data_IF_553832801047
#
_entry.id   IF_553832801047
#
_cell.length_a   1.000
_cell.length_b   1.000
_cell.length_c   1.000
_cell.angle_alpha   90.00
_cell.angle_beta   90.00
_cell.angle_gamma   90.00
#
_symmetry.space_group_name_H-M   'P 1'
#
loop_
_entity.id
_entity.type
_entity.pdbx_description
1 polymer ?
#
# COMPACT_ATOMS: atom_id res chain seq x y z
N UNK A 1 -22.72 -9.05 4.66
CA UNK A 1 -22.02 -9.50 3.68
C UNK A 1 -20.60 -8.29 3.83
N UNK A 2 -19.33 -9.31 4.69
CA UNK A 2 -18.41 -8.91 4.98
C UNK A 2 -17.48 -8.46 3.85
N UNK A 3 -17.86 -7.55 3.65
CA UNK A 3 -16.51 -7.11 2.63
C UNK A 3 -14.95 -7.44 3.13
N UNK A 4 -13.89 -8.77 2.58
CA UNK A 4 -12.69 -8.35 3.21
C UNK A 4 -12.31 -8.35 1.82
N UNK A 5 -11.87 -6.68 2.42
CA UNK A 5 -10.75 -6.34 1.62
C UNK A 5 -10.10 -6.31 2.10
N UNK A 6 -8.95 -7.01 1.34
CA UNK A 6 -6.95 -7.22 1.40
C UNK A 6 -6.69 -5.93 1.78
N UNK A 7 -5.78 -5.90 3.26
CA UNK A 7 -5.36 -4.43 3.21
C UNK A 7 -4.00 -4.87 3.06
N UNK A 8 -3.35 -3.58 2.74
CA UNK A 8 -2.06 -3.69 2.66
C UNK A 8 -0.83 -4.14 4.22
N UNK A 9 -1.81 -4.30 5.13
CA UNK A 9 -0.79 -4.82 5.75
C UNK A 9 -1.11 -6.69 6.03
N UNK A 10 -2.50 -7.18 5.72
CA UNK A 10 -2.64 -8.77 4.99
C UNK A 10 -1.27 -8.61 4.03
N UNK A 11 -0.92 -7.90 2.74
CA UNK A 11 0.08 -8.24 1.92
C UNK A 11 1.44 -8.31 2.77
N UNK A 12 1.72 -7.37 3.38
CA UNK A 12 2.86 -7.18 4.21
C UNK A 12 3.00 -8.76 5.24
N UNK A 13 2.32 -8.94 5.72
CA UNK A 13 2.07 -10.33 6.87
C UNK A 13 2.40 -11.75 5.68
N UNK A 14 2.14 -11.76 4.65
CA UNK A 14 2.00 -12.99 3.69
C UNK A 14 3.08 -12.82 2.92
N UNK A 15 4.06 -11.75 2.34
CA UNK A 15 4.93 -11.30 2.31
C UNK A 15 6.18 -10.90 3.22
N UNK A 16 5.55 -11.18 4.60
CA UNK A 16 7.12 -11.15 5.41
C UNK A 16 7.49 -10.53 5.56
N UNK A 17 6.84 -8.86 5.81
CA UNK A 17 7.39 -7.78 5.23
C UNK A 17 6.72 -6.77 5.96
N UNK A 18 7.00 -5.25 6.16
CA UNK A 18 6.59 -4.76 7.08
C UNK A 18 5.60 -3.46 5.84
N UNK A 19 4.37 -2.91 6.37
CA UNK A 19 3.45 -2.19 5.24
C UNK A 19 4.60 -1.60 4.44
N UNK A 20 5.51 -0.75 5.15
CA UNK A 20 6.07 0.02 4.70
C UNK A 20 6.77 0.02 3.43
N UNK A 21 7.62 -1.42 3.10
CA UNK A 21 7.97 -1.90 2.56
C UNK A 21 7.27 -2.17 1.13
N UNK A 22 5.78 -2.89 1.39
CA UNK A 22 4.86 -2.72 0.76
C UNK A 22 4.34 -1.55 -0.21
N UNK A 23 4.36 -0.49 1.18
CA UNK A 23 4.01 0.65 0.51
C UNK A 23 5.34 1.51 -0.70
N UNK A 24 6.71 1.24 0.15
CA UNK A 24 7.71 1.77 -1.09
C UNK A 24 7.68 0.86 -2.71
N UNK A 25 7.35 -0.66 -2.22
CA UNK A 25 7.25 -1.26 -3.50
C UNK A 25 6.05 -0.89 -4.46
N UNK A 26 5.02 -0.22 -3.95
CA UNK A 26 4.26 0.44 -4.54
C UNK A 26 4.57 1.83 -5.44
N UNK A 27 5.23 2.07 -4.77
CA UNK A 27 6.08 3.74 -4.62
C UNK A 27 7.27 3.83 -5.61
N UNK A 28 8.00 2.66 -5.48
CA UNK A 28 9.39 2.26 -5.86
C UNK A 28 9.62 1.53 -5.69
N UNK A 29 9.42 0.01 -7.19
CA UNK A 29 9.86 -1.19 -6.68
C UNK A 29 11.46 -1.46 -6.79
N UNK A 30 12.13 -0.85 -7.36
CA UNK A 30 13.81 -0.71 -7.46
C UNK A 30 14.13 -0.52 -6.14
N UNK A 31 13.47 -0.04 -5.35
CA UNK A 31 14.29 0.32 -3.71
C UNK A 31 13.70 -0.82 -2.74
N UNK A 32 13.45 -1.88 -3.24
CA UNK A 32 13.13 -3.07 -2.78
C UNK A 32 14.04 -4.41 -3.20
N UNK A 33 14.51 -5.00 -2.44
CA UNK A 33 15.34 -6.59 -2.50
C UNK A 33 14.68 -6.96 -3.99
N UNK A 34 15.26 -7.65 -4.82
CA UNK A 34 14.59 -8.35 -5.83
C UNK A 34 13.47 -9.50 -5.62
N UNK A 35 14.28 -10.02 -4.53
CA UNK A 35 13.65 -11.34 -3.88
C UNK A 35 12.24 -10.79 -3.06
N UNK A 36 12.56 -9.74 -2.37
CA UNK A 36 11.29 -9.32 -1.97
C UNK A 36 10.00 -8.59 -2.85
N UNK A 37 10.52 -7.77 -3.85
CA UNK A 37 9.79 -7.47 -4.69
C UNK A 37 8.92 -8.85 -5.40
N UNK A 38 9.39 -9.66 -5.99
CA UNK A 38 9.27 -10.72 -6.54
C UNK A 38 8.20 -11.15 -5.71
N UNK A 39 8.34 -11.74 -4.33
CA UNK A 39 7.12 -12.40 -3.32
C UNK A 39 6.55 -11.23 -3.28
N UNK A 40 6.37 -10.04 -3.24
CA UNK A 40 5.23 -9.05 -3.17
C UNK A 40 4.44 -9.17 -4.43
N UNK A 41 5.05 -9.18 -5.80
CA UNK A 41 4.51 -8.70 -6.80
C UNK A 41 3.16 -10.41 -7.00
N UNK A 42 3.68 -11.82 -6.65
CA UNK A 42 3.28 -12.76 -6.70
C UNK A 42 1.85 -12.81 -6.29
N UNK A 43 2.03 -12.08 -4.61
CA UNK A 43 1.16 -11.85 -3.88
C UNK A 43 0.58 -11.08 -4.35
N UNK A 44 0.56 -9.97 -4.92
CA UNK A 44 -0.65 -9.22 -5.04
C UNK A 44 -1.64 -9.64 -6.14
N UNK A 45 -0.67 -10.48 -7.41
CA UNK A 45 -1.30 -11.09 -8.39
C UNK A 45 -2.18 -12.09 -7.98
N UNK A 46 -2.01 -12.97 -6.73
CA UNK A 46 -2.75 -13.87 -6.47
C UNK A 46 -4.46 -13.14 -5.73
N UNK A 47 -4.14 -12.30 -5.08
CA UNK A 47 -5.52 -11.54 -4.38
C UNK A 47 -5.77 -10.12 -4.84
N UNK A 48 -5.60 -10.38 -6.45
CA UNK A 48 -5.88 -9.25 -7.71
C UNK A 48 -5.84 -7.76 -6.91
N UNK A 49 -4.74 -7.46 -6.60
CA UNK A 49 -4.68 -6.37 -5.40
C UNK A 49 -4.37 -5.13 -6.57
N UNK A 50 -5.60 -4.27 -7.37
CA UNK A 50 -5.81 -3.34 -7.74
C UNK A 50 -5.04 -1.77 -6.79
N UNK A 51 -3.65 -2.00 -6.81
CA UNK A 51 -3.19 -0.43 -5.83
C UNK A 51 -4.47 0.45 -6.52
N UNK A 52 -5.22 0.48 -5.44
CA UNK A 52 -5.88 2.07 -5.85
C UNK A 52 -5.26 3.31 -5.92
N UNK A 53 -4.66 3.81 -6.75
CA UNK A 53 -4.20 5.01 -6.79
C UNK A 53 -5.37 6.23 -6.44
N UNK A 54 -6.04 6.31 -5.09
CA UNK A 54 -5.88 7.02 -4.65
C UNK A 54 -4.72 8.44 -4.57
N UNK A 55 -5.18 9.45 -5.16
CA UNK A 55 -4.01 10.04 -5.40
C UNK A 55 -3.54 10.93 -3.84
N UNK A 56 -2.04 11.20 -4.35
CA UNK A 56 -1.86 12.37 -2.65
C UNK A 56 -2.71 13.59 -2.73
N UNK A 57 -4.20 13.35 -2.73
CA UNK A 57 -5.18 14.90 -2.41
C UNK A 57 -5.39 15.25 -1.22
N UNK A 58 -5.43 14.12 0.01
CA UNK A 58 -5.73 14.60 1.19
C UNK A 58 -5.17 14.47 2.45
N UNK A 59 -3.73 15.43 2.12
CA UNK A 59 -2.72 15.60 3.27
C UNK A 59 -2.58 17.01 3.07
N UNK A 60 -3.27 17.97 1.94
CA UNK A 60 -3.72 19.42 2.21
C UNK A 60 -5.05 19.83 2.52
N UNK A 61 -5.42 19.41 3.68
CA UNK A 61 -6.88 19.86 4.58
C UNK A 61 -5.93 21.24 5.67
N UNK A 62 -4.90 21.70 5.34
CA UNK A 62 -5.01 22.69 6.12
C UNK A 62 -6.06 23.31 6.56
N UNK A 63 -6.26 22.87 7.49
CA UNK A 63 -7.87 23.41 8.50
C UNK A 63 -7.07 24.72 9.40
N UNK A 64 -7.13 25.89 7.62
CA UNK A 64 -7.34 27.48 8.77
C UNK A 64 -8.84 27.79 9.40
N UNK A 65 -8.60 26.96 10.87
CA UNK A 65 -9.52 27.47 11.44
C UNK A 65 -9.37 29.14 11.73
N UNK A 66 -10.32 29.68 10.70
CA UNK A 66 -10.66 31.01 10.77
C UNK A 66 -11.89 31.06 11.94
N UNK A 67 -11.70 30.71 12.95
CA UNK A 67 -12.59 31.37 14.39
C UNK A 67 -12.41 32.85 14.36
N UNK A 68 -13.79 33.80 13.61
CA UNK A 68 -14.28 34.92 14.43
C UNK A 68 -15.05 35.03 13.81
#
# INVERSE_FOLDING_TARGET
MRNHRISLQDIATLAGVTKMTVSRYIRSPKKVARETGERIAQIMEEINYIPNRAPAMLLNAQSYTLAC
#
